data_IF_059992805518
#
_entry.id   IF_059992805518
#
_cell.length_a   1.000
_cell.length_b   1.000
_cell.length_c   1.000
_cell.angle_alpha   90.00
_cell.angle_beta   90.00
_cell.angle_gamma   90.00
#
_symmetry.space_group_name_H-M   'P 1'
#
loop_
_entity.id
_entity.type
_entity.pdbx_description
1 polymer ?
#
# COMPACT_ATOMS: atom_id res chain seq x y z
N UNK A 1 -0.75 -0.24 -8.09
CA UNK A 1 -2.14 -1.11 -7.87
C UNK A 1 -3.48 -0.63 -8.22
N UNK A 2 -3.70 0.65 -7.87
CA UNK A 2 -5.02 1.56 -8.42
C UNK A 2 -4.44 1.81 -9.84
N UNK A 3 -4.74 1.22 -11.06
CA UNK A 3 -5.05 1.89 -12.11
C UNK A 3 -5.46 2.76 -12.69
N UNK A 4 -6.49 2.79 -12.79
CA UNK A 4 -7.59 3.94 -12.94
C UNK A 4 -6.78 5.16 -11.94
N UNK A 5 -6.23 5.27 -10.96
CA UNK A 5 -5.88 6.19 -9.99
C UNK A 5 -4.63 6.66 -10.97
N UNK A 6 -3.94 5.72 -11.20
CA UNK A 6 -2.53 6.07 -11.90
C UNK A 6 -2.97 6.67 -13.27
N UNK A 7 -3.46 6.45 -13.97
CA UNK A 7 -3.90 6.86 -15.52
C UNK A 7 -4.94 8.10 -15.14
N UNK A 8 -5.39 8.40 -13.80
CA UNK A 8 -5.88 10.13 -14.00
C UNK A 8 -4.95 10.58 -13.57
N UNK A 9 -3.72 9.99 -13.07
CA UNK A 9 -2.71 11.28 -12.22
C UNK A 9 -3.31 11.83 -11.28
N UNK A 10 -4.32 11.08 -9.92
CA UNK A 10 -4.84 11.40 -9.12
C UNK A 10 -4.89 10.07 -7.62
N UNK A 11 -5.14 10.53 -6.81
CA UNK A 11 -4.66 9.94 -5.54
C UNK A 11 -5.80 8.56 -5.71
N UNK A 12 -7.36 8.83 -6.01
CA UNK A 12 -8.37 8.14 -6.01
C UNK A 12 -9.16 8.10 -7.48
N UNK A 13 -9.65 6.93 -7.11
CA UNK A 13 -9.88 6.77 -8.93
C UNK A 13 -11.56 7.54 -9.01
N UNK A 14 -11.61 8.18 -10.01
CA UNK A 14 -12.43 9.01 -10.68
C UNK A 14 -14.11 8.02 -10.99
N UNK A 15 -13.72 6.68 -10.87
CA UNK A 15 -14.76 5.86 -11.28
C UNK A 15 -15.80 5.28 -9.97
N UNK A 16 -14.70 6.03 -9.41
CA UNK A 16 -15.72 5.73 -7.72
C UNK A 16 -16.70 6.98 -6.89
N UNK A 17 -17.98 6.61 -7.30
CA UNK A 17 -18.87 7.46 -6.74
C UNK A 17 -18.82 8.69 -5.84
N UNK A 18 -17.97 8.19 -4.78
CA UNK A 18 -16.91 8.93 -3.53
C UNK A 18 -15.69 8.68 -3.72
N UNK A 19 -15.32 9.84 -2.84
CA UNK A 19 -13.46 9.79 -2.66
C UNK A 19 -13.24 8.27 -2.15
N UNK A 20 -12.63 7.60 -2.96
CA UNK A 20 -11.68 6.01 -1.99
C UNK A 20 -10.37 5.86 -2.27
N UNK A 21 -9.96 6.55 -0.99
CA UNK A 21 -8.48 6.25 -1.08
C UNK A 21 -8.05 4.70 -0.71
N UNK A 22 -7.62 4.00 -2.10
CA UNK A 22 -7.40 2.53 -1.76
C UNK A 22 -6.35 1.99 -0.63
N UNK A 23 -5.57 3.13 -0.26
CA UNK A 23 -4.80 2.45 0.92
C UNK A 23 -5.72 2.81 2.43
N UNK A 24 -6.97 2.84 2.34
CA UNK A 24 -7.88 2.67 3.80
C UNK A 24 -9.06 1.40 2.99
N UNK A 25 -8.61 1.10 1.83
CA UNK A 25 -9.82 0.00 1.95
C UNK A 25 -9.53 -1.62 1.90
N UNK A 26 -8.54 -1.62 2.68
CA UNK A 26 -8.20 -3.14 3.04
C UNK A 26 -8.89 -4.03 4.15
N UNK A 27 -8.64 -4.61 4.20
CA UNK A 27 -9.42 -5.62 3.45
C UNK A 27 -10.13 -5.67 2.13
N UNK A 28 -10.53 -5.01 1.51
CA UNK A 28 -11.58 -4.83 0.87
C UNK A 28 -13.07 -5.28 1.12
N UNK A 29 -13.89 -4.90 -0.07
CA UNK A 29 -15.49 -5.49 0.37
C UNK A 29 -15.75 -5.72 -1.24
N UNK A 30 -15.92 -6.87 -2.01
CA UNK A 30 -16.35 -7.13 -2.93
C UNK A 30 -18.18 -6.97 -3.17
N UNK A 31 -18.65 -6.25 -2.22
CA UNK A 31 -20.04 -5.24 -2.58
C UNK A 31 -19.76 -3.88 -2.52
N UNK A 32 -18.75 -3.59 -2.69
CA UNK A 32 -18.64 -2.13 -2.17
C UNK A 32 -18.00 -1.29 -3.93
N UNK A 33 -17.65 -0.17 -3.95
CA UNK A 33 -17.03 0.37 -5.26
C UNK A 33 -15.87 0.01 -5.69
N UNK A 34 -15.31 0.15 -6.91
CA UNK A 34 -14.55 -0.69 -8.14
C UNK A 34 -13.05 -0.49 -7.15
N UNK A 35 -12.92 0.08 -6.14
CA UNK A 35 -11.51 0.20 -5.53
C UNK A 35 -11.59 -0.65 -4.30
N UNK A 36 -12.53 -1.06 -4.00
CA UNK A 36 -13.02 -1.65 -2.91
C UNK A 36 -12.83 -3.09 -3.30
N UNK A 37 -13.57 -3.20 -4.46
CA UNK A 37 -13.19 -4.82 -5.01
C UNK A 37 -11.94 -5.17 -5.51
N UNK A 38 -11.16 -4.27 -6.29
CA UNK A 38 -9.83 -4.85 -6.39
C UNK A 38 -8.64 -5.19 -5.23
N UNK A 39 -9.22 -4.21 -4.04
CA UNK A 39 -8.28 -4.23 -2.38
C UNK A 39 -8.92 -5.95 -2.14
N UNK A 40 -9.95 -6.19 -2.36
CA UNK A 40 -10.21 -7.50 -1.98
C UNK A 40 -9.60 -8.32 -2.64
N UNK A 41 -9.43 -8.27 -4.27
CA UNK A 41 -9.15 -9.41 -5.09
C UNK A 41 -7.64 -9.50 -4.86
N UNK A 42 -7.33 -8.41 -4.57
CA UNK A 42 -5.53 -8.53 -3.98
C UNK A 42 -5.41 -8.90 -2.99
N UNK A 43 -6.23 -8.70 -1.63
CA UNK A 43 -6.42 -9.27 -0.54
C UNK A 43 -6.08 -10.84 -0.26
N UNK A 44 -7.45 -11.28 -0.96
CA UNK A 44 -7.77 -12.62 -0.68
C UNK A 44 -6.54 -13.43 -2.09
N UNK A 45 -6.23 -12.69 -2.85
CA UNK A 45 -5.22 -14.13 -3.99
C UNK A 45 -4.04 -14.28 -3.58
N UNK A 46 -3.60 -12.82 -2.88
CA UNK A 46 -1.76 -11.94 -3.23
C UNK A 46 -1.46 -12.19 -2.18
N UNK A 47 -1.96 -10.80 -0.98
CA UNK A 47 -1.79 -10.32 0.46
C UNK A 47 -1.47 -11.47 1.21
N UNK A 48 -2.65 -12.33 1.33
CA UNK A 48 -2.80 -13.44 2.23
C UNK A 48 -1.57 -14.35 2.21
N UNK A 49 -1.20 -14.56 1.54
CA UNK A 49 -0.27 -15.91 0.88
C UNK A 49 1.21 -15.28 0.63
N UNK A 50 1.44 -13.99 1.10
CA UNK A 50 2.64 -13.90 1.22
C UNK A 50 3.64 -13.50 2.35
N UNK A 51 4.47 -14.02 2.57
CA UNK A 51 5.51 -14.25 3.66
C UNK A 51 5.81 -12.68 4.20
N UNK A 52 6.42 -11.71 2.87
CA UNK A 52 6.32 -10.51 2.82
C UNK A 52 5.91 -9.81 1.57
N UNK A 53 6.14 -8.50 2.06
CA UNK A 53 5.34 -7.48 1.24
C UNK A 53 5.96 -6.05 1.41
N UNK A 54 6.19 -5.63 0.17
CA UNK A 54 6.67 -4.25 -0.33
C UNK A 54 5.82 -3.38 -0.98
N UNK A 55 5.43 -2.35 -0.06
CA UNK A 55 4.57 -1.03 -1.42
C UNK A 55 5.29 -0.03 -1.71
N UNK A 56 5.13 0.63 -2.84
CA UNK A 56 5.96 1.91 -2.86
C UNK A 56 4.82 3.18 -3.19
N UNK A 57 5.22 3.78 -2.41
CA UNK A 57 4.50 4.97 -1.99
C UNK A 57 5.33 6.55 -2.31
N UNK A 58 5.03 7.35 -2.61
CA UNK A 58 5.51 8.65 -2.68
C UNK A 58 4.34 10.02 -2.11
N UNK A 59 4.91 10.73 -1.91
CA UNK A 59 3.86 12.28 -1.82
C UNK A 59 2.97 12.91 -2.36
N UNK A 60 3.16 11.98 -3.79
CA UNK A 60 1.78 12.58 -4.76
C UNK A 60 1.59 13.95 -5.26
N UNK A 61 1.11 14.90 -5.80
CA UNK A 61 1.05 16.12 -5.98
C UNK A 61 1.32 16.94 -4.75
N UNK A 62 1.09 16.71 -3.94
CA UNK A 62 1.02 17.47 -2.34
C UNK A 62 2.06 17.81 -1.64
N UNK A 63 2.80 16.85 -1.31
CA UNK A 63 4.44 16.55 -0.70
C UNK A 63 5.70 15.92 -1.12
N UNK A 64 6.56 16.70 -0.54
CA UNK A 64 7.83 16.39 -1.34
C UNK A 64 8.65 15.25 -0.36
N UNK A 65 9.10 14.11 -0.66
CA UNK A 65 9.45 12.87 0.36
C UNK A 65 11.31 12.54 -0.33
N UNK A 66 12.03 12.61 0.58
CA UNK A 66 13.13 11.94 -0.01
C UNK A 66 13.08 10.34 0.42
N UNK A 67 14.04 9.90 -0.62
CA UNK A 67 14.02 8.41 -0.40
C UNK A 67 14.19 7.24 0.30
N UNK A 68 13.41 6.90 0.95
CA UNK A 68 13.64 6.46 2.41
C UNK A 68 12.16 5.29 2.22
N UNK A 69 13.02 4.22 3.35
CA UNK A 69 11.83 2.59 3.36
C UNK A 69 11.21 3.20 5.15
N UNK A 70 10.05 2.86 5.16
CA UNK A 70 9.24 2.72 6.54
C UNK A 70 9.21 1.36 6.64
N UNK A 71 9.35 0.80 7.75
CA UNK A 71 9.11 -0.46 8.37
C UNK A 71 8.24 -0.39 9.91
N UNK A 72 7.26 -1.33 10.08
CA UNK A 72 6.54 -1.55 11.38
C UNK A 72 6.75 -1.87 12.34
N UNK A 73 7.26 -1.48 13.62
CA UNK A 73 7.50 -1.32 14.96
C UNK A 73 6.55 -1.87 15.87
N UNK A 74 6.01 -3.39 15.61
CA UNK A 74 5.02 -3.68 16.56
C UNK A 74 5.46 -4.17 17.89
N UNK A 75 4.63 -5.20 18.41
CA UNK A 75 5.31 -6.09 19.79
C UNK A 75 5.96 -7.39 19.53
N UNK A 76 5.62 -7.28 18.01
CA UNK A 76 6.63 -8.85 18.07
C UNK A 76 7.80 -8.42 17.20
N UNK A 77 8.77 -8.74 18.26
CA UNK A 77 10.34 -7.89 17.90
C UNK A 77 10.80 -9.03 16.79
N UNK A 78 10.66 -10.51 16.84
CA UNK A 78 11.23 -11.68 15.79
C UNK A 78 10.43 -10.62 14.04
N UNK A 79 9.44 -10.54 14.33
CA UNK A 79 9.00 -9.78 13.00
C UNK A 79 9.17 -8.69 12.45
N UNK A 80 9.29 -7.63 13.62
CA UNK A 80 10.11 -6.24 13.85
C UNK A 80 11.09 -6.97 12.88
N UNK A 81 12.33 -7.28 13.51
CA UNK A 81 13.80 -7.70 12.83
C UNK A 81 14.00 -8.48 11.39
N UNK A 82 13.07 -8.96 11.20
CA UNK A 82 12.98 -9.47 9.80
C UNK A 82 12.73 -8.13 8.75
N UNK A 83 11.74 -7.40 8.93
CA UNK A 83 10.91 -6.40 8.33
C UNK A 83 11.89 -5.21 8.26
N UNK A 84 13.06 -5.11 8.97
CA UNK A 84 13.57 -4.33 9.62
C UNK A 84 14.83 -4.35 8.29
N UNK A 85 15.13 -5.73 8.31
CA UNK A 85 16.40 -6.45 7.87
C UNK A 85 16.02 -6.50 5.75
N UNK A 86 14.74 -6.67 5.71
CA UNK A 86 14.23 -6.20 4.70
C UNK A 86 14.18 -4.66 4.33
N UNK A 87 13.64 -4.24 4.82
CA UNK A 87 13.82 -2.77 4.45
C UNK A 87 15.32 -2.22 4.43
N UNK A 88 16.33 -2.33 5.33
CA UNK A 88 17.74 -2.13 4.81
C UNK A 88 18.50 -2.72 3.53
N UNK A 89 17.47 -4.07 3.62
CA UNK A 89 18.19 -4.44 2.25
C UNK A 89 17.79 -3.55 0.84
N UNK A 90 16.82 -2.27 0.97
CA UNK A 90 16.65 -1.61 -0.21
C UNK A 90 17.21 -0.68 -0.78
N UNK A 91 18.06 -0.45 0.36
CA UNK A 91 19.74 0.59 0.35
C UNK A 91 19.05 1.57 0.29
N UNK A 92 17.69 2.46 1.03
CA UNK A 92 17.19 3.19 0.71
C UNK A 92 17.66 3.91 2.43
N UNK A 93 17.34 4.93 2.98
CA UNK A 93 17.02 6.06 4.21
C UNK A 93 16.36 4.97 5.08
N UNK A 94 16.60 4.57 6.32
CA UNK A 94 15.60 4.05 7.13
C UNK A 94 14.41 4.85 7.92
N UNK A 95 13.52 5.13 8.59
CA UNK A 95 12.53 5.67 9.46
C UNK A 95 11.77 4.70 10.13
#
# INVERSE_FOLDING_TARGET
LNLESFNAGERSAPLDWSHQDMNRCFPGNPSSFITHKVAHYYWENFLKHADLSISFHGGGNHLWIEPLSLYPCGADEERNDIVRRMAYATGTKLI
#
